data_IF_522828869569
#
_entry.id   IF_522828869569
#
_cell.length_a   1.000
_cell.length_b   1.000
_cell.length_c   1.000
_cell.angle_alpha   90.00
_cell.angle_beta   90.00
_cell.angle_gamma   90.00
#
_symmetry.space_group_name_H-M   'P 1'
#
loop_
_entity.id
_entity.type
_entity.pdbx_description
1 polymer ?
#
# COMPACT_ATOMS: atom_id res chain seq x y z
N UNK A 1 2.90 -7.32 -17.71
CA UNK A 1 3.58 -6.07 -18.15
C UNK A 1 4.76 -5.34 -17.80
N UNK A 2 5.60 -5.63 -18.85
CA UNK A 2 6.92 -4.50 -18.74
C UNK A 2 6.54 -3.35 -19.26
N UNK A 3 7.10 -2.07 -18.79
CA UNK A 3 7.15 -0.73 -18.72
C UNK A 3 8.78 -0.42 -19.02
N UNK A 4 8.90 1.02 -19.84
CA UNK A 4 10.14 1.44 -20.28
C UNK A 4 10.89 1.25 -18.77
N UNK A 5 12.34 1.29 -18.52
CA UNK A 5 13.28 1.36 -17.44
C UNK A 5 13.23 2.34 -17.34
N UNK A 6 13.87 3.04 -16.05
CA UNK A 6 13.51 4.60 -14.95
C UNK A 6 14.41 5.50 -16.16
N UNK A 7 14.18 6.53 -16.09
CA UNK A 7 15.06 7.62 -16.78
C UNK A 7 14.58 7.87 -18.31
N UNK A 8 13.70 7.42 -19.10
CA UNK A 8 13.10 7.07 -20.19
C UNK A 8 12.44 9.08 -19.98
N UNK A 9 12.90 9.42 -21.17
CA UNK A 9 11.98 10.60 -21.90
C UNK A 9 10.67 10.37 -21.84
N UNK A 10 10.11 9.92 -22.24
CA UNK A 10 8.53 9.20 -22.55
C UNK A 10 8.25 7.98 -22.33
N UNK A 11 7.66 7.34 -20.88
CA UNK A 11 7.55 6.08 -20.53
C UNK A 11 6.03 5.38 -21.62
N UNK A 12 6.53 4.21 -21.65
CA UNK A 12 5.32 3.35 -22.33
C UNK A 12 5.65 2.16 -22.17
N UNK A 13 4.55 1.63 -22.10
CA UNK A 13 4.10 -0.34 -22.00
C UNK A 13 5.28 -0.67 -22.97
N UNK A 14 6.03 -2.05 -22.54
CA UNK A 14 6.76 -2.72 -23.33
C UNK A 14 6.09 -3.54 -24.20
N UNK A 15 5.00 -4.20 -23.86
CA UNK A 15 4.32 -5.08 -24.26
C UNK A 15 2.64 -4.54 -24.74
N UNK A 16 2.53 -3.60 -25.73
CA UNK A 16 0.93 -3.08 -26.03
C UNK A 16 -0.21 -3.84 -25.85
N UNK A 17 -0.07 -5.20 -26.56
CA UNK A 17 -0.89 -6.46 -26.44
C UNK A 17 -1.18 -6.65 -24.60
N UNK A 18 -0.46 -6.40 -24.26
CA UNK A 18 -0.82 -7.11 -22.60
C UNK A 18 -1.31 -5.67 -22.00
N UNK A 19 -1.28 -4.11 -22.66
CA UNK A 19 -1.92 -3.43 -21.99
C UNK A 19 -3.28 -3.10 -22.76
N UNK A 20 -3.61 -4.06 -23.77
CA UNK A 20 -4.99 -3.97 -24.08
C UNK A 20 -5.76 -5.21 -23.67
N UNK A 21 -5.12 -6.02 -23.42
CA UNK A 21 -5.98 -7.14 -22.47
C UNK A 21 -6.22 -6.74 -21.00
N UNK A 22 -5.36 -5.47 -20.62
CA UNK A 22 -5.59 -5.10 -18.79
C UNK A 22 -6.51 -4.07 -19.54
N UNK A 23 -6.55 -3.23 -20.28
CA UNK A 23 -7.57 -2.03 -20.49
C UNK A 23 -8.89 -2.69 -20.40
N UNK A 24 -9.21 -3.55 -21.44
CA UNK A 24 -10.17 -4.66 -21.94
C UNK A 24 -10.88 -4.79 -20.46
N UNK A 25 -10.18 -5.68 -19.56
CA UNK A 25 -10.81 -5.97 -18.36
C UNK A 25 -11.42 -4.76 -17.05
N UNK A 26 -10.27 -4.05 -17.75
CA UNK A 26 -11.03 -3.01 -16.82
C UNK A 26 -12.03 -1.98 -17.23
N UNK A 27 -12.40 -2.10 -18.43
CA UNK A 27 -13.58 -1.34 -19.73
C UNK A 27 -12.96 -0.38 -19.82
N UNK A 28 -12.14 0.27 -20.28
CA UNK A 28 -12.14 1.49 -20.34
C UNK A 28 -10.59 1.62 -21.31
N UNK A 29 -10.43 2.58 -22.81
CA UNK A 29 -9.51 2.75 -23.48
C UNK A 29 -7.85 2.82 -23.08
N UNK A 30 -7.20 1.62 -24.06
CA UNK A 30 -5.55 1.47 -23.29
C UNK A 30 -5.11 2.53 -23.34
N UNK A 31 -5.39 4.14 -24.56
CA UNK A 31 -4.79 5.31 -24.43
C UNK A 31 -5.11 5.66 -23.15
N UNK A 32 -6.34 5.93 -22.56
CA UNK A 32 -6.62 6.50 -21.06
C UNK A 32 -6.01 5.67 -20.17
N UNK A 33 -5.99 4.28 -20.19
CA UNK A 33 -4.97 3.42 -19.34
C UNK A 33 -2.94 4.03 -19.23
N UNK A 34 -3.02 4.34 -20.40
CA UNK A 34 -1.04 4.44 -20.61
C UNK A 34 -1.07 6.06 -20.22
N UNK A 35 -2.32 6.33 -20.10
CA UNK A 35 -2.49 8.44 -19.86
C UNK A 35 -2.19 8.41 -18.32
N UNK A 36 -2.90 7.36 -17.67
CA UNK A 36 -3.14 7.57 -16.31
C UNK A 36 -1.96 6.96 -15.60
N UNK A 37 -1.10 6.07 -16.08
CA UNK A 37 -0.10 5.70 -15.75
C UNK A 37 1.27 6.49 -15.99
N UNK A 38 1.61 7.33 -17.21
CA UNK A 38 3.14 7.46 -17.71
C UNK A 38 2.64 9.21 -17.50
N UNK A 39 2.16 9.63 -17.89
CA UNK A 39 1.24 10.89 -18.14
C UNK A 39 1.07 11.88 -16.92
N UNK A 40 0.68 11.51 -15.79
CA UNK A 40 -0.24 12.09 -14.67
C UNK A 40 -0.92 12.84 -15.08
N UNK A 41 -1.97 12.75 -14.32
CA UNK A 41 -2.44 14.42 -13.92
C UNK A 41 -1.31 15.52 -13.50
N UNK A 42 -0.90 16.43 -14.39
CA UNK A 42 -0.65 17.48 -14.34
C UNK A 42 -1.83 18.15 -13.99
N UNK A 43 -2.58 18.08 -12.61
CA UNK A 43 -3.03 19.23 -11.73
C UNK A 43 -2.28 19.93 -11.46
N UNK A 44 -2.60 21.52 -12.28
CA UNK A 44 -1.73 22.68 -11.30
C UNK A 44 -2.80 22.97 -10.51
N UNK A 45 -2.53 22.03 -9.34
CA UNK A 45 -3.04 22.48 -7.75
C UNK A 45 -2.25 23.44 -7.89
N UNK A 46 -2.76 25.10 -7.97
CA UNK A 46 -2.54 25.72 -6.85
C UNK A 46 -2.77 25.43 -5.34
N UNK A 47 -2.37 24.65 -4.61
CA UNK A 47 -2.43 25.11 -3.56
C UNK A 47 -1.60 25.76 -2.84
N UNK A 48 -2.03 27.32 -3.09
CA UNK A 48 -1.12 28.02 -1.76
C UNK A 48 -1.44 27.31 -0.11
N UNK A 49 -0.25 27.14 0.03
CA UNK A 49 -0.63 26.26 1.55
C UNK A 49 1.37 26.84 1.97
N UNK A 50 1.24 28.23 2.39
CA UNK A 50 1.60 28.83 3.19
C UNK A 50 2.44 27.35 4.76
N UNK A 51 2.79 26.85 4.67
CA UNK A 51 3.33 26.01 5.84
C UNK A 51 5.05 26.12 5.30
N UNK A 52 5.53 26.21 6.58
CA UNK A 52 7.29 26.58 5.79
C UNK A 52 8.28 24.95 5.62
N UNK A 53 8.92 25.36 4.86
CA UNK A 53 10.66 25.29 5.07
C UNK A 53 10.59 23.64 5.23
N UNK A 54 10.47 22.62 4.49
CA UNK A 54 11.30 21.16 4.55
C UNK A 54 10.53 20.55 2.93
N UNK A 55 10.82 20.78 1.87
CA UNK A 55 11.23 19.77 1.01
C UNK A 55 10.82 20.43 -0.63
N UNK A 56 12.77 20.92 -0.77
CA UNK A 56 12.91 21.40 -2.36
C UNK A 56 12.60 20.00 -3.00
N UNK A 57 11.81 19.28 -3.22
CA UNK A 57 11.80 18.53 -4.19
C UNK A 57 11.06 19.12 -5.65
N UNK A 58 12.00 20.01 -6.11
CA UNK A 58 11.80 20.90 -7.43
C UNK A 58 12.06 19.68 -8.15
N UNK A 59 11.40 18.90 -8.96
CA UNK A 59 11.06 18.25 -10.51
C UNK A 59 11.90 18.60 -10.98
N UNK A 60 12.90 17.38 -11.39
CA UNK A 60 13.82 16.79 -11.77
C UNK A 60 12.47 16.53 -13.18
N UNK A 61 12.97 16.95 -14.41
CA UNK A 61 12.14 17.10 -15.31
C UNK A 61 12.22 15.56 -15.94
N UNK A 62 11.97 14.64 -14.94
CA UNK A 62 11.80 12.89 -15.31
C UNK A 62 10.77 12.62 -14.70
N UNK A 63 9.61 12.14 -16.01
CA UNK A 63 8.56 11.47 -15.30
C UNK A 63 8.91 10.15 -14.43
N UNK A 64 7.56 10.17 -13.76
CA UNK A 64 7.55 9.22 -12.93
C UNK A 64 8.15 7.80 -13.23
N UNK A 65 8.91 7.29 -11.81
CA UNK A 65 9.85 5.97 -12.49
C UNK A 65 8.53 4.81 -13.18
N UNK A 66 8.51 4.85 -14.43
CA UNK A 66 7.50 3.65 -15.40
C UNK A 66 7.11 2.93 -14.72
N UNK A 67 8.02 1.61 -13.73
CA UNK A 67 7.92 0.68 -13.23
C UNK A 67 7.05 0.79 -11.75
N UNK A 68 8.23 1.54 -11.63
CA UNK A 68 7.10 1.95 -10.12
C UNK A 68 6.17 2.44 -10.01
N UNK A 69 5.54 3.58 -10.97
CA UNK A 69 3.64 4.23 -10.67
C UNK A 69 3.52 2.66 -11.53
N UNK A 70 3.63 1.75 -12.29
CA UNK A 70 3.15 0.77 -13.06
C UNK A 70 2.65 -0.72 -11.56
N UNK A 71 3.92 -0.50 -10.27
CA UNK A 71 3.50 -1.43 -9.33
C UNK A 71 2.96 -0.82 -8.73
N UNK A 72 2.69 0.85 -8.17
CA UNK A 72 1.86 1.24 -7.39
C UNK A 72 0.41 1.46 -7.52
N UNK A 73 -0.08 1.49 -8.96
CA UNK A 73 -1.41 1.30 -10.13
C UNK A 73 -1.65 -0.05 -9.70
N UNK A 74 -0.84 -1.03 -9.62
CA UNK A 74 -1.84 -2.65 -9.58
C UNK A 74 -1.68 -2.62 -8.12
N UNK A 75 -0.74 -2.18 -6.94
CA UNK A 75 -1.28 -2.36 -5.69
C UNK A 75 -2.07 -1.33 -5.27
N UNK A 76 -2.70 -0.04 -5.68
CA UNK A 76 -3.78 0.24 -5.72
C UNK A 76 -4.76 -0.27 -5.82
N UNK A 77 -5.00 -0.89 -6.92
CA UNK A 77 -5.88 -1.56 -7.95
C UNK A 77 -6.36 -2.39 -6.61
N UNK A 78 -5.47 -3.66 -6.35
CA UNK A 78 -5.30 -4.67 -5.33
C UNK A 78 -6.00 -3.70 -4.11
N UNK A 79 -5.40 -3.06 -3.56
CA UNK A 79 -6.03 -2.13 -2.02
C UNK A 79 -7.74 -2.34 -2.18
N UNK A 80 -8.37 -1.36 -3.45
CA UNK A 80 -9.58 -0.82 -3.68
C UNK A 80 -10.12 -2.09 -3.83
N UNK A 81 -9.86 -3.43 -4.49
CA UNK A 81 -10.79 -4.77 -4.56
C UNK A 81 -10.53 -4.96 -3.24
N UNK A 82 -9.60 -5.62 -2.47
CA UNK A 82 -9.85 -5.76 -1.00
C UNK A 82 -11.09 -4.76 -0.28
N UNK A 83 -10.39 -3.37 0.03
CA UNK A 83 -11.46 -2.81 0.40
C UNK A 83 -12.66 -2.89 0.31
N UNK A 84 -13.26 -2.84 -0.94
CA UNK A 84 -14.44 -3.16 -1.56
C UNK A 84 -15.01 -4.40 -0.82
N UNK A 85 -14.44 -6.01 -1.26
CA UNK A 85 -15.03 -6.68 -0.79
C UNK A 85 -15.21 -6.72 0.77
N UNK A 86 -14.14 -6.13 1.78
CA UNK A 86 -14.08 -6.16 3.07
C UNK A 86 -15.79 -5.27 3.74
N UNK A 87 -16.17 -3.92 2.79
CA UNK A 87 -16.92 -3.57 2.91
C UNK A 87 -18.49 -4.71 2.39
N UNK A 88 -18.34 -5.38 1.55
CA UNK A 88 -19.55 -6.16 1.09
C UNK A 88 -19.94 -7.01 2.47
N UNK A 89 -18.90 -7.45 3.07
CA UNK A 89 -18.43 -8.41 4.14
C UNK A 89 -19.48 -8.05 5.10
N UNK A 90 -19.22 -6.65 5.56
CA UNK A 90 -19.99 -6.04 6.34
C UNK A 90 -20.81 -5.49 6.33
N UNK A 91 -21.16 -4.79 5.32
CA UNK A 91 -22.92 -4.59 5.07
C UNK A 91 -23.65 -6.01 4.98
N UNK A 92 -23.17 -6.97 4.90
CA UNK A 92 -24.02 -8.47 4.63
C UNK A 92 -24.21 -8.92 6.05
N UNK A 93 -23.35 -8.70 6.86
CA UNK A 93 -22.92 -8.70 8.59
C UNK A 93 -23.29 -8.13 9.73
N UNK A 94 -23.58 -6.97 9.11
CA UNK A 94 -24.13 -5.36 10.21
C UNK A 94 -25.51 -6.12 10.38
N UNK A 95 -25.82 -6.11 11.40
CA UNK A 95 -26.82 -6.42 12.00
C UNK A 95 -27.16 -5.12 13.38
N UNK A 96 -28.00 -4.11 13.29
CA UNK A 96 -28.21 -2.85 14.29
C UNK A 96 -29.24 -3.34 15.40
N UNK A 97 -28.99 -4.47 15.88
CA UNK A 97 -29.71 -4.78 17.13
C UNK A 97 -28.69 -5.65 18.25
N UNK A 98 -27.21 -5.96 18.10
CA UNK A 98 -26.56 -6.31 19.22
C UNK A 98 -26.05 -5.41 20.08
N UNK A 99 -26.80 -6.08 21.80
CA UNK A 99 -26.22 -4.77 22.87
C UNK A 99 -24.90 -5.66 23.41
N UNK A 100 -24.48 -6.75 23.01
CA UNK A 100 -23.03 -6.69 23.17
C UNK A 100 -22.34 -7.46 21.95
N UNK A 101 -20.91 -7.80 22.45
CA UNK A 101 -20.11 -7.78 20.87
C UNK A 101 -18.71 -8.98 21.27
N UNK A 102 -18.35 -9.95 20.74
CA UNK A 102 -16.66 -10.08 21.38
C UNK A 102 -16.05 -9.88 20.16
N UNK A 103 -14.69 -9.32 20.43
CA UNK A 103 -13.87 -8.57 19.55
C UNK A 103 -12.53 -9.66 19.77
N UNK A 104 -12.73 -10.52 18.39
CA UNK A 104 -11.18 -11.44 18.16
C UNK A 104 -10.45 -10.64 17.60
N UNK A 105 -9.02 -10.33 18.01
CA UNK A 105 -7.77 -9.70 17.20
C UNK A 105 -7.16 -10.89 16.53
N UNK A 106 -7.12 -10.87 15.10
CA UNK A 106 -6.23 -11.52 14.55
C UNK A 106 -5.28 -10.58 13.28
N UNK A 107 -3.50 -10.49 13.75
CA UNK A 107 -3.01 -9.67 13.43
C UNK A 107 -1.76 -10.79 13.01
N UNK A 108 -1.00 -9.86 12.36
CA UNK A 108 0.20 -10.45 11.65
C UNK A 108 1.44 -11.17 12.57
N UNK A 109 1.77 -12.38 12.29
CA UNK A 109 2.67 -12.60 13.20
C UNK A 109 4.17 -11.88 13.31
N UNK A 110 4.88 -11.74 14.39
CA UNK A 110 6.28 -11.65 14.36
C UNK A 110 6.98 -12.05 13.50
N UNK A 111 8.08 -11.45 12.92
CA UNK A 111 8.99 -12.21 12.13
C UNK A 111 10.72 -11.89 12.93
N UNK A 112 10.45 -11.57 13.83
CA UNK A 112 12.18 -11.24 14.90
C UNK A 112 12.31 -12.64 15.49
N UNK A 113 11.82 -13.45 15.38
CA UNK A 113 12.41 -14.95 15.10
C UNK A 113 12.42 -15.80 14.46
N UNK A 114 12.63 -15.48 13.17
CA UNK A 114 12.43 -15.98 11.97
C UNK A 114 13.76 -16.39 10.81
N UNK A 115 14.75 -15.27 10.84
CA UNK A 115 15.87 -14.65 10.42
C UNK A 115 17.27 -14.33 10.94
N UNK A 116 17.03 -14.55 11.95
CA UNK A 116 18.04 -14.38 12.40
C UNK A 116 19.42 -15.05 12.74
N UNK A 117 19.60 -16.42 12.43
CA UNK A 117 20.35 -17.68 12.57
C UNK A 117 20.69 -18.26 11.37
N UNK A 118 20.29 -17.89 10.24
CA UNK A 118 20.95 -18.36 8.86
C UNK A 118 22.19 -17.23 8.74
N UNK A 119 23.19 -17.66 8.47
CA UNK A 119 24.51 -16.88 8.25
C UNK A 119 24.51 -16.76 6.78
N UNK A 120 23.21 -17.31 6.05
CA UNK A 120 23.85 -16.97 4.65
C UNK A 120 23.05 -16.02 3.45
N UNK A 121 22.14 -14.94 4.48
CA UNK A 121 21.32 -14.15 3.66
C UNK A 121 20.79 -12.93 4.64
N UNK A 122 21.18 -12.14 5.16
CA UNK A 122 20.40 -11.20 5.79
C UNK A 122 19.38 -10.66 5.16
N UNK A 123 18.26 -11.07 5.45
CA UNK A 123 17.07 -10.71 4.82
C UNK A 123 16.97 -9.35 5.21
N UNK A 124 16.89 -8.25 4.04
CA UNK A 124 16.21 -6.97 4.45
C UNK A 124 15.24 -6.57 4.65
N UNK A 125 14.67 -6.33 5.94
CA UNK A 125 13.53 -5.99 6.55
C UNK A 125 12.92 -4.74 5.91
N UNK A 126 11.81 -4.80 5.13
CA UNK A 126 11.12 -3.51 5.05
C UNK A 126 10.53 -2.80 5.74
N UNK A 127 9.49 -2.22 5.46
CA UNK A 127 8.81 -1.06 5.94
C UNK A 127 7.68 -2.06 6.72
N UNK A 128 6.89 -2.90 5.50
CA UNK A 128 5.81 -3.91 6.47
C UNK A 128 6.33 -4.72 7.25
N UNK A 129 7.61 -5.40 7.54
CA UNK A 129 8.10 -5.99 8.65
C UNK A 129 8.05 -5.22 10.09
N UNK A 130 8.92 -3.87 9.84
CA UNK A 130 8.88 -2.80 11.04
C UNK A 130 7.35 -2.96 11.67
N UNK A 131 6.49 -2.85 10.90
CA UNK A 131 4.78 -2.48 11.19
C UNK A 131 4.26 -3.58 11.84
N UNK A 132 5.10 -4.63 11.05
CA UNK A 132 3.76 -6.10 11.80
C UNK A 132 4.78 -6.07 13.15
N UNK A 133 6.13 -5.98 13.27
CA UNK A 133 6.93 -6.22 14.58
C UNK A 133 6.24 -4.88 15.58
N UNK A 134 6.29 -3.94 15.04
CA UNK A 134 5.74 -2.68 15.63
C UNK A 134 4.54 -3.46 16.57
N UNK A 135 3.15 -3.61 15.94
CA UNK A 135 2.16 -4.32 16.35
C UNK A 135 1.94 -5.29 16.86
N UNK A 136 3.54 -5.89 16.68
CA UNK A 136 3.76 -7.61 18.12
C UNK A 136 4.13 -6.82 19.29
N UNK A 137 4.73 -5.80 19.40
CA UNK A 137 5.33 -5.49 20.77
C UNK A 137 3.84 -4.35 21.27
N UNK A 138 3.44 -3.72 20.67
CA UNK A 138 1.96 -3.00 20.85
C UNK A 138 1.02 -4.13 21.75
N UNK A 139 0.74 -5.38 20.95
CA UNK A 139 -0.14 -6.34 21.67
C UNK A 139 1.03 -6.72 23.06
N UNK A 140 2.33 -6.82 22.84
CA UNK A 140 2.38 -7.80 23.72
C UNK A 140 2.82 -6.62 25.48
N UNK A 141 3.19 -5.51 25.17
CA UNK A 141 2.59 -4.77 26.13
C UNK A 141 1.15 -4.25 26.46
N UNK A 142 0.02 -4.66 25.60
CA UNK A 142 -1.02 -4.51 26.22
C UNK A 142 -1.33 -5.93 26.68
N UNK A 143 -1.16 -6.64 27.01
CA UNK A 143 -1.11 -7.86 27.67
C UNK A 143 -0.60 -7.84 29.23
N UNK A 144 1.18 -7.38 29.15
CA UNK A 144 1.66 -7.44 30.20
C UNK A 144 1.13 -6.11 31.26
N UNK A 145 0.22 -4.95 30.44
CA UNK A 145 -0.02 -3.78 31.74
C UNK A 145 -1.57 -4.09 31.78
N UNK A 146 -2.36 -5.18 31.40
CA UNK A 146 -3.96 -5.82 31.82
C UNK A 146 -3.45 -7.04 33.05
N UNK A 147 -2.41 -7.88 32.80
CA UNK A 147 -2.25 -8.73 33.28
C UNK A 147 -1.15 -8.51 34.96
N UNK A 148 -0.31 -7.64 34.86
CA UNK A 148 0.73 -7.69 35.79
C UNK A 148 0.62 -6.06 36.27
N UNK A 149 0.38 -5.39 35.75
CA UNK A 149 0.03 -3.61 36.28
C UNK A 149 -1.11 -3.36 36.63
N UNK A 150 -2.44 -3.21 36.13
CA UNK A 150 -3.13 -3.67 36.73
C UNK A 150 -3.87 -4.25 37.27
N UNK A 151 -3.84 -5.50 37.25
CA UNK A 151 -3.85 -6.59 38.78
C UNK A 151 -3.41 -6.41 39.92
N UNK A 152 -2.56 -5.21 39.92
CA UNK A 152 -2.16 -4.89 41.04
C UNK A 152 -2.51 -3.58 41.92
N UNK A 153 -3.41 -2.81 40.81
CA UNK A 153 -3.79 -2.01 41.74
C UNK A 153 -5.49 -1.97 42.09
#
# INVERSE_FOLDING_TARGET
AGCTPGSAQRAHFLRVSHAQQAAALLGVPTEDLANALFRGKTTGSTVTAKVGNTSRIALTSRGPDAPEALISFCAGLYHELFCTIVEFINKALVSNAACTWISVLDYTGSSFHSDWTDGSARKVLGLNELVHNYINERVAELFHDVCFVEAQE
#
